data_IF_519184923103
#
_entry.id   IF_519184923103
#
_cell.length_a   1.000
_cell.length_b   1.000
_cell.length_c   1.000
_cell.angle_alpha   90.00
_cell.angle_beta   90.00
_cell.angle_gamma   90.00
#
_symmetry.space_group_name_H-M   'P 1'
#
loop_
_entity.id
_entity.type
_entity.pdbx_description
1 polymer ?
#
# COMPACT_ATOMS: atom_id res chain seq x y z
N UNK A 1 -36.00 15.61 -36.22
CA UNK A 1 -36.22 15.33 -34.44
C UNK A 1 -35.66 13.93 -34.11
N UNK A 2 -34.61 13.81 -33.76
CA UNK A 2 -34.32 12.50 -32.86
C UNK A 2 -35.06 11.13 -32.83
N UNK A 3 -34.79 10.10 -32.68
CA UNK A 3 -33.72 9.09 -32.68
C UNK A 3 -33.54 7.87 -33.41
N UNK A 4 -32.30 7.63 -33.13
CA UNK A 4 -32.11 5.87 -33.51
C UNK A 4 -32.34 4.51 -32.43
N UNK A 5 -32.85 3.83 -33.46
CA UNK A 5 -32.14 2.78 -32.30
C UNK A 5 -32.04 1.43 -33.29
N UNK A 6 -31.10 1.08 -34.17
CA UNK A 6 -29.45 0.25 -33.69
C UNK A 6 -29.94 -1.38 -33.06
N UNK A 7 -29.46 -2.41 -33.42
CA UNK A 7 -29.13 -3.70 -33.91
C UNK A 7 -30.55 -4.59 -34.23
N UNK A 8 -30.02 -4.59 -35.53
CA UNK A 8 -30.39 -6.68 -36.31
C UNK A 8 -29.55 -7.62 -35.16
N UNK A 9 -30.33 -8.76 -34.74
CA UNK A 9 -29.46 -9.78 -35.15
C UNK A 9 -30.71 -10.71 -33.73
N UNK A 10 -31.62 -10.98 -34.50
CA UNK A 10 -32.03 -12.44 -34.76
C UNK A 10 -31.34 -13.78 -34.24
N UNK A 11 -32.46 -13.90 -33.16
CA UNK A 11 -33.02 -15.10 -32.72
C UNK A 11 -32.92 -16.24 -33.59
N UNK A 12 -32.19 -17.18 -33.12
CA UNK A 12 -32.33 -18.32 -33.43
C UNK A 12 -31.49 -19.50 -33.29
N UNK A 13 -31.40 -20.24 -32.01
CA UNK A 13 -30.77 -21.30 -31.59
C UNK A 13 -31.40 -22.01 -30.89
N UNK A 14 -31.79 -23.28 -30.72
CA UNK A 14 -32.67 -23.55 -29.94
C UNK A 14 -32.83 -24.39 -28.82
N UNK A 15 -33.59 -25.09 -28.34
CA UNK A 15 -33.62 -25.89 -26.71
C UNK A 15 -33.20 -26.94 -27.27
N UNK A 16 -32.88 -28.17 -26.62
CA UNK A 16 -33.67 -29.66 -26.48
C UNK A 16 -33.02 -30.20 -24.54
N UNK A 17 -34.46 -30.55 -24.14
CA UNK A 17 -34.61 -30.76 -22.70
C UNK A 17 -33.73 -32.24 -22.24
N UNK A 18 -33.97 -32.19 -20.84
CA UNK A 18 -34.37 -33.79 -20.44
C UNK A 18 -35.03 -33.77 -19.23
N UNK A 19 -36.57 -34.51 -19.36
CA UNK A 19 -37.56 -34.38 -18.84
C UNK A 19 -37.33 -34.81 -17.21
N UNK A 20 -38.28 -34.61 -16.20
CA UNK A 20 -38.56 -35.58 -15.60
C UNK A 20 -39.67 -34.99 -14.53
N UNK A 21 -40.98 -35.32 -14.73
CA UNK A 21 -42.25 -35.27 -13.83
C UNK A 21 -43.01 -34.08 -13.73
N UNK A 22 -44.08 -33.74 -14.49
CA UNK A 22 -45.67 -33.05 -14.13
C UNK A 22 -45.44 -33.48 -12.37
N UNK A 23 -46.45 -32.54 -12.22
CA UNK A 23 -47.43 -31.99 -11.74
C UNK A 23 -47.96 -30.23 -11.18
N UNK A 24 -48.44 -29.35 -11.87
CA UNK A 24 -49.27 -27.92 -11.40
C UNK A 24 -48.08 -27.14 -10.72
N UNK A 25 -47.50 -26.37 -11.91
CA UNK A 25 -47.33 -24.89 -11.27
C UNK A 25 -47.63 -24.21 -12.96
N UNK A 26 -49.32 -23.54 -13.07
CA UNK A 26 -49.60 -23.07 -13.65
C UNK A 26 -48.84 -21.19 -14.43
N UNK A 27 -48.65 -21.12 -13.19
CA UNK A 27 -47.18 -20.40 -12.99
C UNK A 27 -45.94 -19.74 -12.44
N UNK A 28 -44.82 -20.53 -12.98
CA UNK A 28 -43.58 -19.94 -13.20
C UNK A 28 -43.45 -17.96 -12.75
N UNK A 29 -43.65 -17.70 -11.90
CA UNK A 29 -43.55 -16.26 -11.51
C UNK A 29 -41.99 -15.80 -11.36
N UNK A 30 -41.77 -17.13 -10.99
CA UNK A 30 -40.06 -16.80 -10.94
C UNK A 30 -39.21 -17.55 -11.99
N UNK A 31 -38.29 -17.10 -12.70
CA UNK A 31 -36.93 -17.89 -13.41
C UNK A 31 -35.88 -17.24 -12.69
N UNK A 32 -34.44 -18.45 -12.59
CA UNK A 32 -33.59 -18.60 -12.20
C UNK A 32 -32.49 -18.88 -13.33
N UNK A 33 -31.58 -18.33 -13.76
CA UNK A 33 -30.44 -18.52 -14.64
C UNK A 33 -29.11 -18.71 -13.70
N UNK A 34 -28.70 -19.87 -13.76
CA UNK A 34 -27.32 -20.28 -12.70
C UNK A 34 -26.18 -20.89 -14.75
N UNK A 35 -25.18 -19.64 -14.82
CA UNK A 35 -24.60 -19.91 -15.65
C UNK A 35 -23.73 -20.95 -15.51
N UNK A 36 -22.86 -21.80 -16.22
CA UNK A 36 -21.99 -22.39 -16.43
C UNK A 36 -20.58 -22.10 -16.37
N UNK A 37 -20.83 -20.65 -16.59
CA UNK A 37 -19.92 -19.87 -16.96
C UNK A 37 -19.00 -19.38 -15.93
N UNK A 38 -17.54 -19.63 -15.08
CA UNK A 38 -17.36 -18.75 -13.89
C UNK A 38 -16.49 -17.22 -13.79
N UNK A 39 -16.82 -16.93 -13.21
CA UNK A 39 -16.21 -15.52 -12.78
C UNK A 39 -14.74 -15.99 -12.20
N UNK A 40 -13.70 -15.37 -12.70
CA UNK A 40 -12.46 -15.28 -11.83
C UNK A 40 -11.64 -13.87 -11.61
N UNK A 41 -11.18 -13.92 -10.40
CA UNK A 41 -11.16 -12.22 -9.68
C UNK A 41 -9.58 -12.59 -10.12
N UNK A 42 -9.18 -11.64 -9.95
CA UNK A 42 -8.06 -10.91 -10.27
C UNK A 42 -6.86 -11.29 -8.24
N UNK A 43 -5.79 -11.59 -8.50
CA UNK A 43 -4.97 -11.37 -6.94
C UNK A 43 -5.20 -9.94 -6.32
N UNK A 44 -5.47 -9.80 -5.37
CA UNK A 44 -5.01 -8.55 -5.12
C UNK A 44 -3.43 -7.90 -4.38
N UNK A 45 -3.60 -6.46 -4.77
CA UNK A 45 -2.18 -5.98 -4.66
C UNK A 45 -0.95 -6.18 -3.34
N UNK A 46 0.26 -6.29 -3.23
CA UNK A 46 0.49 -6.45 -2.09
C UNK A 46 1.88 -5.56 -2.10
N UNK A 47 1.70 -4.85 -1.09
CA UNK A 47 2.45 -4.33 -0.43
C UNK A 47 3.60 -4.68 0.57
N UNK A 48 4.91 -4.79 0.80
CA UNK A 48 5.35 -4.71 1.82
C UNK A 48 6.73 -3.99 1.95
N UNK A 49 7.39 -3.62 2.96
CA UNK A 49 8.12 -2.84 3.76
C UNK A 49 9.22 -3.41 4.69
N UNK A 50 10.26 -3.56 4.15
CA UNK A 50 11.43 -4.56 5.52
C UNK A 50 12.63 -2.99 5.52
N UNK A 51 12.92 -2.73 6.73
CA UNK A 51 14.32 -2.16 6.71
C UNK A 51 15.19 -2.63 7.62
N UNK A 52 16.63 -2.70 7.14
CA UNK A 52 17.31 -2.83 7.34
C UNK A 52 17.80 -2.20 8.74
N UNK A 53 19.02 -2.63 9.49
CA UNK A 53 19.84 -2.50 10.51
C UNK A 53 20.49 -1.35 10.17
N UNK A 54 20.39 -0.10 10.67
CA UNK A 54 20.80 1.07 10.49
C UNK A 54 23.13 0.83 11.01
N UNK A 55 23.72 1.75 10.27
CA UNK A 55 25.02 1.65 10.48
C UNK A 55 25.07 2.79 10.40
N UNK A 56 26.42 3.63 11.58
CA UNK A 56 27.16 4.88 11.87
C UNK A 56 27.71 5.47 10.78
N UNK A 57 27.20 6.21 10.96
CA UNK A 57 28.44 7.22 9.73
C UNK A 57 29.58 7.96 10.59
N UNK A 58 28.80 8.64 11.53
CA UNK A 58 30.09 9.35 12.73
C UNK A 58 29.32 8.93 13.87
N UNK A 59 28.92 8.37 14.34
CA UNK A 59 28.65 8.41 15.88
C UNK A 59 29.60 8.43 17.16
N UNK A 60 30.63 8.58 16.87
CA UNK A 60 31.80 8.48 17.46
C UNK A 60 32.63 9.11 17.15
N UNK A 61 32.58 10.39 16.41
CA UNK A 61 33.58 11.51 16.25
C UNK A 61 33.10 12.63 17.25
N UNK A 62 33.81 13.14 17.81
CA UNK A 62 33.73 14.23 19.20
C UNK A 62 33.71 15.58 18.67
N UNK A 63 32.62 16.06 18.93
CA UNK A 63 32.42 17.37 18.34
C UNK A 63 31.06 17.47 17.05
N UNK A 64 31.30 16.16 16.31
CA UNK A 64 30.15 16.21 15.82
C UNK A 64 28.85 15.72 15.82
N UNK A 65 27.51 15.60 15.33
CA UNK A 65 26.40 15.21 15.33
C UNK A 65 26.45 13.95 14.86
N UNK A 66 25.69 12.74 15.87
CA UNK A 66 25.60 11.60 15.22
C UNK A 66 25.13 11.24 14.12
N UNK A 67 25.23 10.72 12.68
CA UNK A 67 24.32 9.96 12.10
C UNK A 67 24.62 9.05 11.82
N UNK A 68 23.25 8.22 11.29
CA UNK A 68 22.92 6.85 11.20
C UNK A 68 22.32 6.83 9.66
N UNK A 69 22.70 5.95 8.64
CA UNK A 69 21.90 5.20 7.64
C UNK A 69 21.28 4.12 7.48
N UNK A 70 19.97 3.59 7.27
CA UNK A 70 19.75 2.45 7.21
C UNK A 70 18.88 1.99 5.62
N UNK A 71 19.17 1.32 4.90
CA UNK A 71 18.37 0.71 3.38
C UNK A 71 16.85 -0.26 3.86
N UNK A 72 15.94 0.73 3.23
CA UNK A 72 14.94 0.31 3.62
C UNK A 72 14.25 -0.34 1.61
N UNK A 73 13.76 -1.23 1.77
CA UNK A 73 13.02 -1.95 0.55
C UNK A 73 11.86 -2.38 0.41
N UNK A 74 11.10 -1.71 -0.38
CA UNK A 74 9.65 -2.29 -0.42
C UNK A 74 9.53 -2.98 -1.94
N UNK A 75 8.59 -3.70 -1.53
CA UNK A 75 8.14 -4.83 -2.76
C UNK A 75 7.05 -4.81 -2.48
N UNK A 76 6.14 -4.50 -3.94
CA UNK A 76 4.91 -4.10 -4.17
C UNK A 76 4.96 -5.69 -5.76
N UNK A 77 4.02 -6.69 -5.36
CA UNK A 77 3.38 -7.64 -6.19
C UNK A 77 1.91 -7.31 -6.78
N UNK A 78 1.68 -8.11 -7.50
CA UNK A 78 0.37 -8.19 -8.31
C UNK A 78 -0.11 -7.13 -8.67
N UNK A 79 0.56 -5.84 -9.28
CA UNK A 79 -0.13 -5.05 -9.64
C UNK A 79 -0.62 -4.98 -11.12
N UNK A 80 -1.73 -4.58 -11.67
CA UNK A 80 -2.24 -4.94 -13.28
C UNK A 80 -1.44 -3.96 -13.92
N UNK A 81 -0.34 -4.49 -15.26
CA UNK A 81 0.56 -3.88 -15.99
C UNK A 81 0.06 -2.71 -16.16
N UNK A 82 -1.46 -2.53 -16.90
CA UNK A 82 -2.30 -1.82 -17.34
C UNK A 82 -2.14 -0.57 -16.73
N UNK A 83 -2.34 -0.61 -15.01
CA UNK A 83 -2.30 0.25 -13.96
C UNK A 83 -1.21 0.76 -13.47
N UNK A 84 0.00 0.54 -14.05
CA UNK A 84 1.38 0.80 -13.48
C UNK A 84 1.72 2.18 -13.43
N UNK A 85 1.39 2.66 -14.87
CA UNK A 85 2.03 4.29 -14.86
C UNK A 85 0.73 4.90 -14.63
N UNK A 86 -0.37 4.68 -13.75
CA UNK A 86 -1.16 5.72 -12.82
C UNK A 86 -1.14 5.70 -11.17
N UNK A 87 0.23 5.01 -10.76
CA UNK A 87 0.32 4.47 -9.31
C UNK A 87 1.36 5.26 -9.07
N UNK A 88 2.23 5.50 -8.02
CA UNK A 88 3.43 5.90 -7.55
C UNK A 88 3.26 5.31 -6.00
N UNK A 89 4.31 4.97 -5.55
CA UNK A 89 4.62 4.53 -4.18
C UNK A 89 5.18 5.25 -3.13
N UNK A 90 4.64 6.28 -2.11
CA UNK A 90 4.73 6.92 -1.32
C UNK A 90 5.36 6.46 -0.35
N UNK A 91 6.82 6.53 -0.23
CA UNK A 91 7.68 5.83 1.02
C UNK A 91 7.51 6.89 2.44
N UNK A 92 7.43 6.84 3.34
CA UNK A 92 7.53 7.58 4.69
C UNK A 92 8.37 6.83 5.55
N UNK A 93 9.19 7.72 6.22
CA UNK A 93 10.14 7.26 7.26
C UNK A 93 9.61 7.93 8.76
N UNK A 94 9.96 7.51 9.78
CA UNK A 94 9.40 8.43 10.55
C UNK A 94 10.16 7.68 11.94
N UNK A 95 10.36 8.89 12.86
CA UNK A 95 11.36 8.33 14.19
C UNK A 95 11.22 8.34 15.49
N UNK A 96 11.02 7.58 16.51
CA UNK A 96 10.01 7.45 17.46
C UNK A 96 11.27 7.37 18.68
N UNK A 97 11.62 7.40 19.70
CA UNK A 97 12.03 7.39 21.28
C UNK A 97 11.64 6.21 21.72
N UNK A 98 10.28 6.15 21.69
CA UNK A 98 9.97 4.74 22.29
C UNK A 98 9.38 3.36 21.18
N UNK A 99 9.49 2.33 21.22
CA UNK A 99 9.28 1.03 20.75
C UNK A 99 7.82 0.60 20.67
N UNK A 100 6.87 1.06 21.08
CA UNK A 100 5.61 1.15 21.55
C UNK A 100 4.95 1.82 20.50
N UNK A 101 5.14 3.00 20.22
CA UNK A 101 5.12 4.14 20.07
C UNK A 101 5.07 4.12 18.15
N UNK A 102 6.21 3.54 17.83
CA UNK A 102 6.66 3.36 16.49
C UNK A 102 5.41 1.62 16.29
N UNK A 103 5.02 0.84 17.47
CA UNK A 103 4.57 -0.49 17.03
C UNK A 103 2.95 0.03 17.06
N UNK A 104 2.35 0.85 17.83
CA UNK A 104 1.24 1.89 17.73
C UNK A 104 0.74 2.03 16.13
N UNK A 105 1.82 3.59 16.05
CA UNK A 105 1.85 4.03 14.64
C UNK A 105 1.59 2.92 13.50
N UNK A 106 2.33 2.45 13.36
CA UNK A 106 2.21 0.71 12.34
C UNK A 106 1.38 0.19 12.59
N UNK A 107 -0.04 0.21 13.33
CA UNK A 107 -1.21 -0.19 13.47
C UNK A 107 -2.10 0.40 12.76
N UNK A 108 -1.83 1.64 12.75
CA UNK A 108 -3.03 3.17 12.45
C UNK A 108 -3.59 3.48 13.32
N UNK A 109 -3.34 2.94 14.24
CA UNK A 109 -4.05 3.70 15.41
C UNK A 109 -3.67 4.95 16.03
N UNK A 110 -4.30 6.31 15.13
CA UNK A 110 -3.93 7.67 15.64
C UNK A 110 -4.56 7.52 16.90
N UNK A 111 -3.83 7.60 18.09
CA UNK A 111 -4.12 8.56 19.15
C UNK A 111 -2.23 8.53 19.82
N UNK A 112 -1.49 8.73 19.60
CA UNK A 112 -0.45 9.33 20.98
C UNK A 112 0.13 10.71 20.79
N UNK A 113 -0.71 11.91 20.82
CA UNK A 113 -0.06 13.29 21.48
C UNK A 113 0.30 13.32 22.61
N UNK A 114 1.64 13.47 22.80
CA UNK A 114 2.01 14.22 23.90
C UNK A 114 1.36 15.39 23.73
N UNK A 115 1.54 16.36 24.23
CA UNK A 115 1.17 17.92 24.24
C UNK A 115 1.91 18.95 23.28
N UNK A 116 2.41 17.98 22.44
CA UNK A 116 3.77 19.37 21.15
C UNK A 116 3.42 18.32 19.70
N UNK A 117 2.76 17.07 19.90
CA UNK A 117 2.65 16.34 17.94
C UNK A 117 3.63 15.61 18.14
N UNK A 118 4.74 15.07 18.58
CA UNK A 118 6.02 14.47 17.69
C UNK A 118 6.82 15.45 17.88
N UNK A 119 7.72 15.92 19.18
CA UNK A 119 9.25 15.77 19.45
C UNK A 119 9.74 14.70 19.48
N UNK A 120 10.02 14.29 18.66
CA UNK A 120 10.95 12.96 18.85
C UNK A 120 12.14 13.70 19.08
N UNK A 121 12.61 13.01 19.84
CA UNK A 121 14.31 13.67 19.86
C UNK A 121 15.42 13.38 18.66
N UNK A 122 14.87 12.47 17.55
CA UNK A 122 15.61 11.88 16.66
C UNK A 122 14.64 12.45 15.43
N UNK A 123 14.87 12.69 14.36
CA UNK A 123 14.63 12.23 13.30
C UNK A 123 14.82 11.24 11.74
N UNK A 124 14.10 10.93 11.34
CA UNK A 124 13.84 10.17 10.08
C UNK A 124 13.68 10.68 8.96
N UNK A 125 14.79 10.73 7.59
CA UNK A 125 14.36 11.53 6.40
C UNK A 125 14.83 10.05 5.29
N UNK A 126 13.86 10.00 4.29
CA UNK A 126 13.02 11.08 3.95
C UNK A 126 11.52 10.78 4.91
N UNK A 127 10.88 12.41 5.18
CA UNK A 127 10.11 12.67 5.73
C UNK A 127 8.91 12.03 4.95
N UNK A 128 8.94 12.02 3.54
CA UNK A 128 8.10 11.83 2.36
C UNK A 128 9.08 11.56 1.14
N UNK A 129 9.19 10.43 0.34
CA UNK A 129 9.17 10.31 -1.08
C UNK A 129 8.45 10.04 -2.02
N UNK A 130 8.26 10.29 -3.20
CA UNK A 130 7.79 9.42 -4.31
C UNK A 130 8.26 8.96 -5.29
N UNK A 131 8.08 7.74 -5.65
CA UNK A 131 8.72 6.61 -6.64
C UNK A 131 7.88 6.35 -7.73
N UNK A 132 8.33 6.79 -8.73
CA UNK A 132 7.46 5.78 -10.03
C UNK A 132 7.83 4.29 -9.90
N UNK A 133 6.73 3.91 -10.62
CA UNK A 133 6.56 1.95 -10.69
C UNK A 133 7.54 1.95 -11.93
N UNK A 134 8.72 1.59 -11.90
CA UNK A 134 9.12 0.41 -13.25
C UNK A 134 7.46 -0.14 -14.59
N UNK A 135 7.67 0.28 -15.41
CA UNK A 135 6.63 -0.43 -15.99
C UNK A 135 7.01 -2.23 -16.78
N UNK A 136 5.86 -2.21 -17.29
CA UNK A 136 6.24 -3.89 -17.22
C UNK A 136 6.39 -4.91 -16.94
N UNK A 137 6.03 -5.06 -15.59
CA UNK A 137 6.24 -6.30 -14.42
C UNK A 137 5.28 -6.13 -13.80
N UNK A 138 4.84 -7.17 -13.26
CA UNK A 138 3.73 -7.39 -12.21
C UNK A 138 4.16 -7.21 -10.84
N UNK A 139 5.46 -7.40 -10.31
CA UNK A 139 6.63 -7.05 -9.25
C UNK A 139 7.65 -5.80 -8.93
N UNK A 140 7.41 -4.98 -8.26
CA UNK A 140 8.22 -3.80 -7.93
C UNK A 140 8.90 -3.81 -7.20
N UNK A 141 10.58 -3.24 -7.01
CA UNK A 141 11.03 -3.47 -5.70
C UNK A 141 11.77 -1.84 -5.93
N UNK A 142 11.70 -1.21 -4.66
CA UNK A 142 11.81 0.14 -4.44
C UNK A 142 13.13 0.35 -3.36
N UNK A 143 13.96 0.88 -3.29
CA UNK A 143 15.19 0.96 -2.46
C UNK A 143 15.29 2.39 -2.10
N UNK A 144 15.27 2.73 -0.57
CA UNK A 144 15.13 4.19 -0.49
C UNK A 144 16.41 4.07 0.87
N UNK A 145 17.14 4.67 1.03
CA UNK A 145 17.83 5.01 1.83
C UNK A 145 17.50 6.04 2.89
N UNK A 146 17.45 5.89 4.31
CA UNK A 146 16.85 6.72 5.59
C UNK A 146 17.88 7.17 6.36
N UNK A 147 18.12 8.32 6.54
CA UNK A 147 19.02 8.98 7.24
C UNK A 147 18.55 9.11 8.63
N UNK A 148 19.31 8.76 9.90
CA UNK A 148 18.57 9.36 11.10
C UNK A 148 19.39 10.61 12.05
N UNK A 149 19.07 11.10 12.52
CA UNK A 149 19.54 12.44 13.42
C UNK A 149 19.26 12.78 14.67
N UNK A 150 19.84 12.95 15.79
CA UNK A 150 19.02 13.55 16.90
C UNK A 150 18.84 15.03 16.50
N UNK A 151 17.26 15.53 16.93
CA UNK A 151 16.76 16.64 16.89
C UNK A 151 17.69 18.01 16.84
N UNK A 152 18.78 18.01 18.14
CA UNK A 152 19.45 18.87 18.40
C UNK A 152 20.66 18.29 19.30
N UNK A 153 21.75 18.76 19.78
CA UNK A 153 22.79 18.60 21.05
C UNK A 153 22.21 19.07 22.05
N UNK A 154 21.81 17.35 22.74
CA UNK A 154 21.00 17.44 24.32
C UNK A 154 22.00 17.97 25.16
N UNK A 155 21.52 18.97 25.79
CA UNK A 155 21.86 18.91 27.17
C UNK A 155 21.28 18.32 28.40
N UNK A 156 22.19 16.71 27.94
CA UNK A 156 22.20 15.69 29.19
C UNK A 156 22.56 15.01 28.67
N UNK A 157 22.77 13.96 30.38
CA UNK A 157 23.80 12.92 30.15
C UNK A 157 23.54 11.32 29.79
N UNK A 158 22.10 11.37 29.21
CA UNK A 158 21.54 10.12 28.72
C UNK A 158 21.52 9.58 27.28
N UNK A 159 22.12 8.59 27.03
CA UNK A 159 22.08 7.53 25.94
C UNK A 159 20.62 7.95 25.11
N UNK A 160 20.61 8.25 24.09
CA UNK A 160 19.64 8.44 23.28
C UNK A 160 18.83 6.86 22.46
N UNK A 161 18.00 6.59 22.73
CA UNK A 161 17.50 5.22 21.67
C UNK A 161 16.54 5.33 20.78
N UNK A 162 16.53 4.83 19.49
CA UNK A 162 15.59 5.70 18.31
C UNK A 162 14.78 4.61 17.96
N UNK A 163 13.45 4.70 17.41
CA UNK A 163 12.82 3.66 16.64
C UNK A 163 12.10 3.90 15.51
N UNK A 164 12.73 3.45 14.18
CA UNK A 164 12.67 4.00 12.77
C UNK A 164 10.97 3.05 12.56
N UNK A 165 9.80 3.61 12.33
CA UNK A 165 8.69 3.28 11.32
C UNK A 165 8.94 3.65 9.51
N UNK A 166 8.86 2.71 9.00
CA UNK A 166 9.17 2.77 7.36
C UNK A 166 7.33 2.23 6.92
N UNK A 167 6.79 3.16 6.16
CA UNK A 167 5.57 3.24 6.03
C UNK A 167 5.65 3.06 4.42
N UNK A 168 4.63 2.48 3.08
CA UNK A 168 4.91 2.36 2.02
C UNK A 168 3.18 2.49 1.23
N UNK A 169 3.03 3.27 0.85
CA UNK A 169 1.87 3.08 0.36
C UNK A 169 1.78 3.27 -1.34
N UNK A 170 0.26 2.26 -2.21
CA UNK A 170 0.44 2.83 -3.55
C UNK A 170 -0.86 3.61 -3.36
N UNK A 171 -0.29 5.35 -3.73
CA UNK A 171 -1.02 6.13 -4.06
C UNK A 171 -1.37 6.18 -6.32
N UNK A 172 -2.67 6.93 -5.93
CA UNK A 172 -2.80 7.36 -7.64
C UNK A 172 -1.93 8.50 -8.10
N UNK A 173 -1.14 8.89 -9.22
CA UNK A 173 -1.01 9.70 -9.59
C UNK A 173 -1.33 11.58 -9.78
N UNK A 174 -3.18 11.49 -10.09
CA UNK A 174 -3.58 11.93 -10.35
C UNK A 174 -5.03 11.56 -9.28
N UNK A 175 -5.26 11.38 -8.55
CA UNK A 175 -6.33 11.06 -7.74
C UNK A 175 -7.72 12.71 -8.25
N UNK A 176 -8.75 12.01 -9.03
CA UNK A 176 -10.00 12.48 -9.48
C UNK A 176 -10.51 12.79 -8.28
#
# INVERSE_FOLDING_TARGET
MKKSTLLSLLTAGAVIATSAGTFAAWDQTKGYAVTDSSVTFRKGVRTTAVIAAPTSTNSDTFGETPEYTATSTINITDIPSAAISNYKVKVSAYAFDSKVDAENAAKGDTAITDANGYNSTITATPEQSEYDLTSGSNTTTINSEITIKPQTSQEGNSALTGYILVTAELVEKNPA
#
